data_IF_809977986488
#
_entry.id   IF_809977986488
#
_cell.length_a   1.000
_cell.length_b   1.000
_cell.length_c   1.000
_cell.angle_alpha   90.00
_cell.angle_beta   90.00
_cell.angle_gamma   90.00
#
_symmetry.space_group_name_H-M   'P 1'
#
loop_
_entity.id
_entity.type
_entity.pdbx_description
1 polymer ?
#
# COMPACT_ATOMS: atom_id res chain seq x y z
N UNK A 1 21.18 -44.07 2.40
CA UNK A 1 21.51 -42.74 2.32
C UNK A 1 19.95 -41.83 1.26
N UNK A 2 18.68 -42.55 0.88
CA UNK A 2 17.61 -41.96 0.55
C UNK A 2 16.62 -41.15 1.67
N UNK A 3 16.53 -41.61 3.00
CA UNK A 3 16.12 -40.96 3.99
C UNK A 3 16.73 -39.70 4.48
N UNK A 4 18.11 -39.40 4.41
CA UNK A 4 18.69 -38.10 4.60
C UNK A 4 18.51 -37.66 3.57
N UNK A 5 18.36 -37.12 2.43
CA UNK A 5 17.82 -36.47 1.07
C UNK A 5 16.39 -35.72 1.60
N UNK A 6 15.55 -36.89 1.35
CA UNK A 6 14.16 -36.43 2.39
C UNK A 6 14.09 -35.32 2.80
N UNK A 7 14.57 -36.02 4.36
CA UNK A 7 15.17 -35.09 5.85
C UNK A 7 15.60 -33.35 4.90
N UNK A 8 16.37 -33.45 4.35
CA UNK A 8 17.11 -32.30 4.02
C UNK A 8 16.45 -31.49 3.04
N UNK A 9 15.36 -31.84 2.40
CA UNK A 9 14.44 -31.22 1.29
C UNK A 9 13.16 -30.73 2.46
N UNK A 10 13.12 -32.06 3.32
CA UNK A 10 11.56 -31.10 3.93
C UNK A 10 11.92 -30.56 5.00
N UNK A 11 13.08 -30.38 5.63
CA UNK A 11 13.80 -29.25 6.06
C UNK A 11 14.19 -27.40 6.07
N UNK A 12 14.55 -27.95 4.25
CA UNK A 12 14.91 -27.06 3.33
C UNK A 12 13.60 -26.62 2.92
N UNK A 13 12.21 -27.22 2.69
CA UNK A 13 10.70 -26.51 2.65
C UNK A 13 10.33 -25.80 3.65
N UNK A 14 10.50 -26.68 5.00
CA UNK A 14 9.81 -25.69 6.00
C UNK A 14 10.59 -24.65 6.34
N UNK A 15 11.76 -24.33 5.85
CA UNK A 15 13.06 -23.39 6.38
C UNK A 15 12.53 -22.04 4.95
N UNK A 16 12.23 -22.67 4.00
CA UNK A 16 11.64 -21.83 3.12
C UNK A 16 10.33 -21.24 3.11
N UNK A 17 9.45 -22.08 3.73
CA UNK A 17 8.40 -22.10 4.00
C UNK A 17 8.49 -20.82 5.45
N UNK A 18 9.00 -20.91 6.31
CA UNK A 18 9.06 -20.32 7.43
C UNK A 18 10.19 -18.71 7.17
N UNK A 19 10.63 -18.52 5.93
CA UNK A 19 11.06 -17.20 5.60
C UNK A 19 10.43 -16.42 4.89
N UNK A 20 9.20 -16.43 4.04
CA UNK A 20 8.51 -16.73 3.39
C UNK A 20 6.88 -16.34 3.43
N UNK A 21 6.45 -16.18 5.05
CA UNK A 21 5.27 -15.97 5.17
C UNK A 21 4.87 -14.21 5.23
N UNK A 22 4.24 -13.99 3.99
CA UNK A 22 3.63 -12.73 4.14
C UNK A 22 2.94 -12.32 5.13
N UNK A 23 3.58 -11.53 5.96
CA UNK A 23 2.95 -11.09 7.27
C UNK A 23 2.48 -9.89 6.77
N UNK A 24 2.45 -8.62 6.50
CA UNK A 24 2.20 -7.58 6.12
C UNK A 24 1.24 -7.50 4.89
N UNK A 25 -0.04 -6.80 4.87
CA UNK A 25 -1.29 -6.15 3.87
C UNK A 25 -0.68 -4.97 3.33
N UNK A 26 -1.35 -5.08 2.56
CA UNK A 26 -1.27 -3.49 1.22
C UNK A 26 -2.35 -3.62 1.19
N UNK A 27 -3.21 -2.47 1.32
CA UNK A 27 -4.67 -2.05 0.32
C UNK A 27 -4.24 -0.73 -0.56
N UNK A 28 -4.89 -0.73 -2.14
CA UNK A 28 -4.64 0.12 -2.84
C UNK A 28 -5.67 0.98 -3.09
N UNK A 29 -5.96 2.03 -3.26
CA UNK A 29 -7.22 3.23 -3.33
C UNK A 29 -7.00 3.62 -4.95
N UNK A 30 -7.29 3.74 -5.40
CA UNK A 30 -8.02 4.90 -6.78
C UNK A 30 -9.84 4.62 -7.21
N UNK A 31 -10.00 5.24 -6.09
CA UNK A 31 -11.71 5.45 -6.21
C UNK A 31 -12.31 6.61 -7.24
N UNK A 32 -13.47 5.37 -8.21
CA UNK A 32 -13.77 5.74 -9.36
C UNK A 32 -15.19 6.27 -9.56
N UNK A 33 -15.67 7.02 -10.23
CA UNK A 33 -17.00 7.23 -10.18
C UNK A 33 -17.36 6.21 -11.88
N UNK A 34 -18.86 5.41 -11.55
CA UNK A 34 -19.20 4.82 -12.32
C UNK A 34 -19.93 6.10 -12.91
N UNK A 35 -19.91 6.08 -14.78
CA UNK A 35 -20.33 6.90 -15.45
C UNK A 35 -20.65 6.19 -16.47
N UNK A 36 -22.23 6.45 -16.87
CA UNK A 36 -23.11 6.03 -17.60
C UNK A 36 -22.38 4.73 -18.03
N UNK A 37 -22.64 4.00 -16.82
CA UNK A 37 -22.75 2.31 -16.76
C UNK A 37 -21.39 1.50 -17.10
N UNK A 38 -20.39 2.40 -17.31
CA UNK A 38 -19.10 2.41 -17.40
C UNK A 38 -18.07 2.91 -16.50
N UNK A 39 -17.31 0.98 -15.73
CA UNK A 39 -16.74 1.42 -15.08
C UNK A 39 -14.92 1.95 -15.18
N UNK A 40 -14.26 2.78 -14.41
CA UNK A 40 -12.93 2.81 -14.87
C UNK A 40 -12.33 1.83 -14.04
N UNK A 41 -11.23 0.55 -14.87
CA UNK A 41 -10.45 0.35 -14.14
C UNK A 41 -9.35 0.83 -13.28
N UNK A 42 -8.94 0.39 -12.11
CA UNK A 42 -8.13 1.29 -10.98
C UNK A 42 -6.59 1.00 -12.03
N UNK A 43 -5.96 1.84 -12.86
CA UNK A 43 -5.13 1.27 -13.81
C UNK A 43 -3.60 1.95 -13.04
N UNK A 44 -3.55 2.76 -12.50
CA UNK A 44 -2.37 3.78 -11.66
C UNK A 44 -2.01 2.82 -10.20
N UNK A 45 -2.68 2.25 -9.84
CA UNK A 45 -2.54 1.66 -8.46
C UNK A 45 -2.36 0.18 -9.53
N UNK A 46 -2.67 -0.35 -10.36
CA UNK A 46 -2.54 -1.74 -10.90
C UNK A 46 -1.36 -1.81 -11.44
N UNK A 47 -0.42 -0.62 -11.81
CA UNK A 47 0.64 -0.56 -12.69
C UNK A 47 1.56 -0.34 -11.42
N UNK A 48 1.04 0.40 -10.21
CA UNK A 48 2.35 0.36 -8.97
C UNK A 48 2.54 -1.07 -8.62
N UNK A 49 1.25 -2.42 -8.25
CA UNK A 49 1.15 -2.95 -7.96
C UNK A 49 2.36 -4.08 -8.48
N UNK A 50 1.79 -3.84 -9.68
CA UNK A 50 2.69 -4.84 -10.90
C UNK A 50 4.11 -4.53 -11.16
N UNK A 51 4.41 -3.45 -10.90
CA UNK A 51 6.12 -2.91 -10.63
C UNK A 51 6.72 -3.42 -9.19
N UNK A 52 5.87 -2.83 -8.08
CA UNK A 52 5.62 -4.29 -6.63
C UNK A 52 6.47 -5.59 -6.77
N UNK A 53 5.31 -5.73 -7.45
CA UNK A 53 5.68 -7.13 -7.38
C UNK A 53 6.52 -8.06 -7.80
N UNK A 54 6.99 -7.31 -8.79
CA UNK A 54 8.51 -7.81 -9.52
C UNK A 54 10.02 -7.59 -8.48
N UNK A 55 9.46 -6.67 -7.39
CA UNK A 55 10.82 -6.29 -6.17
C UNK A 55 11.04 -7.94 -5.12
N UNK A 56 11.47 -8.17 -5.52
CA UNK A 56 12.12 -9.58 -4.73
C UNK A 56 11.47 -9.63 -3.31
N UNK A 57 12.20 -8.63 -2.44
CA UNK A 57 12.02 -8.14 -0.63
C UNK A 57 10.48 -7.92 -1.04
N UNK A 58 9.65 -6.79 -1.92
CA UNK A 58 8.14 -7.25 -1.65
C UNK A 58 7.56 -7.93 -1.80
N UNK A 59 7.44 -8.49 -2.93
CA UNK A 59 7.15 -9.75 -2.60
C UNK A 59 6.78 -10.84 -2.28
N UNK A 60 7.82 -11.26 -1.53
CA UNK A 60 8.26 -11.48 -0.12
C UNK A 60 7.71 -11.49 1.24
N UNK A 61 7.78 -9.91 0.97
CA UNK A 61 7.22 -9.49 2.52
C UNK A 61 5.90 -9.21 2.94
N UNK A 62 5.20 -8.49 1.31
CA UNK A 62 3.90 -7.98 1.58
C UNK A 62 2.98 -9.24 0.58
N UNK A 63 1.62 -8.40 1.25
CA UNK A 63 0.08 -9.61 0.44
C UNK A 63 -0.69 -8.54 0.03
N UNK A 64 -1.05 -7.62 -1.70
CA UNK A 64 -2.03 -7.09 -2.39
C UNK A 64 -3.04 -7.95 -1.48
N UNK A 65 -3.89 -7.23 -0.53
CA UNK A 65 -5.07 -7.82 0.29
C UNK A 65 -6.53 -7.41 -0.36
N UNK A 66 -6.39 -5.79 -0.88
CA UNK A 66 -7.42 -5.59 -1.96
C UNK A 66 -7.09 -4.37 -2.89
N UNK A 67 -7.59 -4.18 -3.99
CA UNK A 67 -7.92 -2.43 -4.35
C UNK A 67 -9.05 -2.07 -4.41
N UNK A 68 -9.44 -1.09 -3.68
CA UNK A 68 -10.93 -0.67 -3.53
C UNK A 68 -10.84 0.53 -4.50
N UNK A 69 -11.87 0.56 -6.16
CA UNK A 69 -11.67 1.53 -6.90
C UNK A 69 -13.16 1.87 -7.25
N UNK A 70 -13.88 1.40 -6.48
CA UNK A 70 -15.33 2.03 -6.49
C UNK A 70 -15.52 2.27 -5.57
N UNK A 71 -16.56 3.52 -5.49
CA UNK A 71 -17.05 4.17 -4.33
C UNK A 71 -18.06 3.43 -3.72
N UNK A 72 -17.97 2.85 -2.25
CA UNK A 72 -18.93 2.09 -1.11
C UNK A 72 -18.76 2.97 0.13
N UNK A 73 -19.62 2.85 0.94
CA UNK A 73 -19.62 3.35 2.31
C UNK A 73 -17.98 2.81 3.01
N UNK A 74 -17.88 4.27 4.04
CA UNK A 74 -16.39 3.84 4.43
C UNK A 74 -16.89 2.57 5.25
N UNK A 75 -17.79 2.71 6.67
CA UNK A 75 -17.75 1.69 7.51
C UNK A 75 -17.81 -0.03 6.54
N UNK A 76 -18.20 0.04 5.35
CA UNK A 76 -18.27 -1.33 4.92
C UNK A 76 -16.12 -1.69 4.62
N UNK A 77 -15.70 -0.71 3.66
CA UNK A 77 -14.52 -0.85 3.75
C UNK A 77 -13.57 -1.22 4.55
N UNK A 78 -13.64 -0.35 6.10
CA UNK A 78 -13.32 -0.65 6.90
C UNK A 78 -13.42 -2.05 7.64
N UNK A 79 -14.81 -2.18 7.42
CA UNK A 79 -15.20 -3.80 8.39
C UNK A 79 -14.57 -5.51 7.28
N UNK A 80 -14.58 -4.64 6.04
CA UNK A 80 -13.63 -6.03 5.38
C UNK A 80 -12.17 -5.86 5.21
N UNK A 81 -11.46 -4.87 5.63
CA UNK A 81 -9.93 -4.46 6.23
C UNK A 81 -9.60 -5.40 7.01
N UNK A 82 -8.25 -6.00 6.62
CA UNK A 82 -7.65 -6.82 7.87
C UNK A 82 -6.04 -6.52 7.99
N UNK A 83 -6.43 -6.25 9.33
CA UNK A 83 -4.60 -5.83 9.72
C UNK A 83 -3.76 -5.35 8.73
N UNK A 84 -4.23 -3.70 8.07
CA UNK A 84 -3.58 -3.30 7.26
C UNK A 84 -2.10 -2.56 7.41
N UNK A 85 -1.06 -3.12 6.74
CA UNK A 85 0.31 -2.29 7.27
C UNK A 85 0.56 -1.36 6.31
N UNK A 86 -0.06 -1.14 5.25
CA UNK A 86 0.09 -0.22 4.18
C UNK A 86 -0.87 0.07 3.40
N UNK A 87 -1.27 1.58 3.33
CA UNK A 87 -2.70 1.75 2.48
C UNK A 87 -1.71 3.02 1.74
N UNK A 88 -1.88 2.19 0.04
CA UNK A 88 -2.12 3.58 -1.07
C UNK A 88 -2.95 4.42 -1.49
N UNK A 89 -2.95 5.39 -1.72
CA UNK A 89 -4.53 5.96 -2.32
C UNK A 89 -3.67 7.24 -3.36
N UNK A 90 -4.52 6.58 -4.80
CA UNK A 90 -4.29 7.37 -6.32
C UNK A 90 -5.54 8.81 -5.77
N UNK A 91 -4.67 9.81 -5.77
CA UNK A 91 -5.32 11.12 -5.27
C UNK A 91 -5.91 12.16 -6.33
N UNK A 92 -6.86 12.18 -6.89
CA UNK A 92 -7.83 12.86 -8.08
C UNK A 92 -8.68 13.96 -7.08
N UNK A 93 -9.09 14.77 -8.07
CA UNK A 93 -9.89 16.07 -7.07
C UNK A 93 -11.71 15.15 -7.28
N UNK A 94 -11.78 14.36 -7.81
CA UNK A 94 -13.61 13.68 -7.28
C UNK A 94 -13.44 12.57 -6.60
N UNK A 95 -11.96 12.29 -6.50
CA UNK A 95 -12.24 11.32 -4.45
C UNK A 95 -11.30 11.90 -3.87
N UNK A 96 -10.94 13.07 -3.13
CA UNK A 96 -10.31 13.47 -2.82
C UNK A 96 -10.71 13.36 -1.58
N UNK A 97 -12.21 13.87 -1.04
CA UNK A 97 -12.69 14.24 0.24
C UNK A 97 -12.91 12.29 0.72
N UNK A 98 -13.11 11.76 -0.14
CA UNK A 98 -13.42 10.09 0.27
C UNK A 98 -12.18 9.58 0.68
N UNK A 99 -11.06 9.57 -0.05
CA UNK A 99 -9.67 9.25 0.28
C UNK A 99 -9.31 9.70 1.90
N UNK A 100 -9.48 11.37 2.09
CA UNK A 100 -9.61 12.17 3.16
C UNK A 100 -10.07 11.24 4.63
N UNK A 101 -11.55 10.92 4.34
CA UNK A 101 -12.60 10.74 5.44
C UNK A 101 -11.55 8.89 5.29
N UNK A 102 -11.67 8.38 4.51
CA UNK A 102 -10.92 6.72 4.87
C UNK A 102 -10.00 6.44 5.45
N UNK A 103 -8.75 7.66 4.73
CA UNK A 103 -7.63 7.32 5.47
C UNK A 103 -7.83 7.76 6.78
N UNK A 104 -8.33 8.76 7.32
CA UNK A 104 -8.42 9.01 8.89
C UNK A 104 -8.77 8.09 9.44
N UNK A 105 -9.82 7.43 9.35
CA UNK A 105 -10.48 6.62 9.85
C UNK A 105 -9.72 5.42 9.67
N UNK A 106 -9.17 4.69 8.71
CA UNK A 106 -8.00 4.13 9.17
C UNK A 106 -6.92 3.89 9.83
N UNK A 107 -6.28 5.34 9.96
CA UNK A 107 -5.56 5.78 11.08
C UNK A 107 -5.90 5.33 12.16
N UNK A 108 -7.15 6.33 12.57
CA UNK A 108 -7.65 6.21 13.98
C UNK A 108 -7.74 4.56 14.54
N UNK A 109 -8.16 3.62 13.41
CA UNK A 109 -8.53 2.26 13.97
C UNK A 109 -7.12 1.30 14.19
N UNK A 110 -6.05 1.54 13.00
CA UNK A 110 -4.59 0.76 13.01
C UNK A 110 -3.69 2.38 12.83
N UNK A 111 -3.64 2.75 14.28
CA UNK A 111 -2.33 3.80 14.32
C UNK A 111 -0.84 3.48 13.49
N UNK A 112 -0.45 2.36 13.67
CA UNK A 112 0.89 1.79 12.95
C UNK A 112 0.93 1.45 11.42
N UNK A 113 -0.51 1.70 11.03
CA UNK A 113 -0.88 1.54 9.63
C UNK A 113 -0.12 2.69 8.80
N UNK A 114 1.12 2.57 7.77
CA UNK A 114 1.53 3.82 7.23
C UNK A 114 0.52 3.93 6.04
N UNK A 115 0.42 4.94 5.87
CA UNK A 115 -0.72 5.77 4.90
C UNK A 115 0.15 6.52 3.78
N UNK A 116 0.16 6.31 2.77
CA UNK A 116 0.54 6.90 1.61
C UNK A 116 -0.44 7.26 0.34
N UNK A 117 -0.33 8.98 0.26
CA UNK A 117 -0.64 9.85 -0.53
C UNK A 117 -0.16 9.68 -2.00
N UNK A 118 -0.73 9.57 -3.17
CA UNK A 118 0.19 9.95 -4.16
C UNK A 118 -0.88 10.63 -5.41
N UNK A 119 -0.20 10.97 -6.18
CA UNK A 119 -1.68 11.17 -7.38
C UNK A 119 -1.52 13.16 -7.39
N UNK A 120 -1.95 13.38 -8.43
CA UNK A 120 -2.25 15.11 -8.86
C UNK A 120 -2.78 15.67 -7.90
N UNK A 121 -3.65 15.30 -6.98
CA UNK A 121 -4.14 16.20 -5.69
C UNK A 121 -3.34 16.34 -4.62
N UNK A 122 -1.99 15.68 -4.34
CA UNK A 122 -1.29 15.71 -3.54
C UNK A 122 -0.33 16.90 -4.05
N UNK A 123 -0.18 17.95 -2.95
CA UNK A 123 0.67 19.33 -3.21
C UNK A 123 2.25 18.98 -3.35
N UNK A 124 2.78 20.12 -4.28
CA UNK A 124 3.98 19.67 -4.21
C UNK A 124 4.84 21.09 -3.52
N UNK A 125 5.87 21.00 -3.30
CA UNK A 125 7.13 21.93 -3.19
C UNK A 125 6.80 22.70 -1.33
N UNK A 126 6.75 23.69 -1.95
CA UNK A 126 6.37 25.15 -0.16
C UNK A 126 5.19 24.51 0.17
N UNK A 127 4.03 24.06 -0.27
CA UNK A 127 2.47 23.68 0.16
C UNK A 127 2.55 22.03 0.96
N UNK A 128 3.69 21.48 1.14
CA UNK A 128 4.15 20.09 1.66
C UNK A 128 3.80 20.41 3.40
N UNK A 129 4.18 21.02 3.38
CA UNK A 129 4.60 21.24 4.82
C UNK A 129 3.09 21.71 5.86
N UNK A 130 2.38 22.64 5.22
CA UNK A 130 0.83 22.94 5.48
C UNK A 130 0.12 21.48 4.87
N UNK A 131 0.35 20.87 4.09
CA UNK A 131 -0.27 19.32 4.24
C UNK A 131 -0.31 18.51 5.22
N UNK A 132 0.82 18.18 5.88
CA UNK A 132 0.84 17.81 7.02
C UNK A 132 0.67 17.70 7.93
N UNK A 133 0.18 19.17 8.59
CA UNK A 133 -0.16 19.84 9.31
C UNK A 133 -1.78 19.88 9.10
N UNK A 134 -2.03 20.03 7.78
CA UNK A 134 -4.29 19.54 7.93
C UNK A 134 -4.30 18.43 8.25
N UNK A 135 -3.45 17.20 7.57
CA UNK A 135 -3.79 15.89 7.20
C UNK A 135 -3.10 15.15 8.17
N UNK A 136 -2.78 14.75 9.73
CA UNK A 136 -1.41 14.42 10.40
C UNK A 136 -1.49 12.81 10.21
N UNK A 137 -2.93 12.44 9.40
CA UNK A 137 -2.80 11.28 9.35
C UNK A 137 -2.43 10.07 7.92
N UNK A 138 -1.47 11.03 7.08
CA UNK A 138 -0.89 10.69 6.03
C UNK A 138 0.14 10.94 6.26
N UNK A 139 1.30 9.47 6.07
CA UNK A 139 2.77 9.91 6.55
C UNK A 139 3.94 10.23 6.04
N UNK A 140 3.51 9.81 4.57
CA UNK A 140 3.69 9.97 2.94
C UNK A 140 3.29 10.31 1.95
N UNK A 141 4.01 11.25 1.41
CA UNK A 141 3.39 11.73 0.02
C UNK A 141 4.25 11.98 -1.17
N UNK A 142 3.55 11.27 -2.35
CA UNK A 142 4.31 10.83 -3.26
C UNK A 142 3.85 11.44 -4.36
N UNK A 143 5.12 11.82 -4.83
CA UNK A 143 5.06 13.23 -6.46
C UNK A 143 5.37 12.25 -7.39
N UNK A 144 4.60 12.56 -8.55
CA UNK A 144 5.21 11.99 -10.23
C UNK A 144 5.00 10.28 -10.62
N UNK A 145 5.72 9.78 -11.52
CA UNK A 145 5.51 8.19 -11.17
C UNK A 145 5.62 7.73 -10.18
N UNK A 146 4.90 7.07 -9.61
CA UNK A 146 4.41 5.89 -8.07
C UNK A 146 4.91 4.92 -7.96
N UNK A 147 5.07 4.34 -9.23
CA UNK A 147 5.54 2.69 -9.08
C UNK A 147 6.78 2.45 -8.35
N UNK A 148 8.06 3.10 -8.65
CA UNK A 148 9.27 2.85 -8.35
C UNK A 148 9.82 3.39 -7.17
N UNK A 149 9.12 4.57 -6.42
CA UNK A 149 8.58 4.99 -5.25
C UNK A 149 7.67 4.54 -4.23
N UNK A 150 6.93 4.09 -4.43
CA UNK A 150 6.12 3.10 -3.80
C UNK A 150 6.66 1.94 -3.49
N UNK A 151 7.81 0.66 -4.93
CA UNK A 151 8.29 -0.31 -4.14
C UNK A 151 9.59 0.30 -3.06
N UNK A 152 10.08 0.73 -3.16
CA UNK A 152 10.95 1.85 -2.19
C UNK A 152 10.21 2.17 -0.70
N UNK A 153 9.26 2.49 -0.83
CA UNK A 153 8.50 2.66 0.67
C UNK A 153 8.25 1.21 1.32
N UNK A 154 7.82 0.39 0.48
CA UNK A 154 7.80 -0.89 1.08
C UNK A 154 8.85 -1.55 1.76
N UNK A 155 10.18 -1.76 0.86
CA UNK A 155 11.37 -2.12 1.32
C UNK A 155 11.74 -1.30 2.33
N UNK A 156 11.76 0.11 2.16
CA UNK A 156 11.98 0.81 3.71
C UNK A 156 11.34 0.31 5.02
N UNK A 157 9.81 0.08 4.71
CA UNK A 157 9.04 -0.79 5.61
C UNK A 157 9.17 -2.00 6.29
N UNK A 158 9.87 -2.95 5.72
CA UNK A 158 10.13 -4.12 6.28
C UNK A 158 11.76 -4.13 7.16
N UNK A 159 12.43 -2.39 6.74
CA UNK A 159 13.23 -2.86 7.73
C UNK A 159 12.69 -2.08 9.60
N UNK A 160 13.56 -2.47 10.17
CA UNK A 160 13.53 -2.78 11.48
C UNK A 160 13.69 -0.86 12.07
N UNK A 161 14.30 -0.40 11.28
CA UNK A 161 14.23 1.15 11.19
C UNK A 161 14.24 1.99 9.92
N UNK A 162 13.44 2.30 9.73
CA UNK A 162 13.21 2.76 8.30
C UNK A 162 13.70 3.99 8.26
N UNK A 163 14.81 4.41 7.36
CA UNK A 163 15.06 6.02 6.76
C UNK A 163 14.96 6.01 5.54
N UNK A 164 13.67 7.00 5.68
CA UNK A 164 12.53 7.55 4.63
C UNK A 164 13.45 8.57 3.80
N UNK A 165 14.71 9.37 4.30
CA UNK A 165 15.49 10.46 3.41
C UNK A 165 16.28 9.61 2.18
N UNK A 166 16.48 7.81 2.19
CA UNK A 166 17.04 7.29 1.56
C UNK A 166 16.00 6.83 0.01
N UNK A 167 14.54 7.27 0.06
CA UNK A 167 13.69 7.54 -1.12
C UNK A 167 13.80 8.47 -2.24
N UNK A 168 13.83 7.76 -3.45
CA UNK A 168 14.15 8.39 -4.40
C UNK A 168 12.94 9.10 -5.11
#
# INVERSE_FOLDING_TARGET
>A
MAANLMTILQNTKSFLKKKFKKNKNVYLFEINDILANQAKLPYSVGLIWSHCSTVEAVNNGYNLADIIWWRQPTEDILKNMKNPSVVGFSCFVWNWNNNVEIARKIKARWPNCLIVFGGWQVPMSDRVQGFFQKYPFVDIAVHGEGEITFAEILEENLKNSPVWENIK
#
